data_IF_558332767014
#
_entry.id   IF_558332767014
#
_cell.length_a   1.000
_cell.length_b   1.000
_cell.length_c   1.000
_cell.angle_alpha   90.00
_cell.angle_beta   90.00
_cell.angle_gamma   90.00
#
_symmetry.space_group_name_H-M   'P 1'
#
loop_
_entity.id
_entity.type
_entity.pdbx_description
1 polymer ?
#
# COMPACT_ATOMS: atom_id res chain seq x y z
N UNK A 1 -30.07 2.95 -6.02
CA UNK A 1 -30.80 2.20 -4.28
C UNK A 1 -31.09 0.55 -5.03
N UNK A 2 -30.16 0.48 -4.89
CA UNK A 2 -30.37 -1.04 -4.62
C UNK A 2 -29.38 -1.90 -3.38
N UNK A 3 -30.58 -2.47 -2.18
CA UNK A 3 -29.43 -3.07 -1.44
C UNK A 3 -28.60 -3.85 -2.06
N UNK A 4 -27.41 -3.74 -2.19
CA UNK A 4 -26.06 -5.02 -2.67
C UNK A 4 -25.16 -5.08 -1.65
N UNK A 5 -24.77 -6.50 -1.12
CA UNK A 5 -24.30 -6.21 0.09
C UNK A 5 -23.72 -7.81 0.04
N UNK A 6 -24.33 -8.07 1.19
CA UNK A 6 -24.36 -9.70 1.77
C UNK A 6 -24.73 -10.37 0.66
N UNK A 7 -26.19 -10.51 0.49
CA UNK A 7 -27.19 -11.21 -0.36
C UNK A 7 -26.43 -11.71 -1.62
N UNK A 8 -25.36 -11.26 -2.51
CA UNK A 8 -25.09 -11.57 -3.50
C UNK A 8 -23.96 -12.32 -3.85
N UNK A 9 -23.13 -12.10 -2.27
CA UNK A 9 -21.59 -12.90 -2.10
C UNK A 9 -21.65 -13.86 -1.86
N UNK A 10 -23.10 -14.29 -1.01
CA UNK A 10 -23.53 -15.67 -0.55
C UNK A 10 -23.77 -16.43 -1.84
N UNK A 11 -24.85 -15.87 -2.58
CA UNK A 11 -25.30 -16.43 -3.73
C UNK A 11 -24.25 -16.72 -4.66
N UNK A 12 -22.71 -15.65 -5.01
CA UNK A 12 -22.02 -16.31 -6.04
C UNK A 12 -21.02 -17.33 -5.31
N UNK A 13 -20.93 -17.32 -4.18
CA UNK A 13 -20.02 -18.55 -3.30
C UNK A 13 -20.77 -19.50 -3.45
N UNK A 14 -22.33 -20.17 -3.69
CA UNK A 14 -23.29 -21.41 -3.90
C UNK A 14 -23.27 -21.30 -5.25
N UNK A 15 -23.20 -20.11 -6.19
CA UNK A 15 -23.07 -20.25 -8.01
C UNK A 15 -21.52 -20.95 -8.57
N UNK A 16 -20.41 -20.40 -8.11
CA UNK A 16 -19.49 -19.95 -8.54
C UNK A 16 -18.48 -20.76 -7.64
N UNK A 17 -18.78 -21.51 -6.01
CA UNK A 17 -17.94 -22.11 -5.41
C UNK A 17 -16.52 -21.27 -4.98
N UNK A 18 -15.74 -21.74 -4.07
CA UNK A 18 -14.51 -21.50 -3.84
C UNK A 18 -13.61 -21.65 -5.06
N UNK A 19 -13.29 -20.27 -5.46
CA UNK A 19 -12.57 -20.26 -6.69
C UNK A 19 -10.57 -20.57 -6.44
N UNK A 20 -10.95 -20.62 -4.70
CA UNK A 20 -9.31 -20.74 -3.81
C UNK A 20 -8.97 -22.36 -4.52
N UNK A 21 -10.39 -23.18 -4.62
CA UNK A 21 -10.32 -24.83 -4.56
C UNK A 21 -9.51 -24.71 -6.36
N UNK A 22 -9.61 -23.96 -7.21
CA UNK A 22 -8.83 -24.00 -8.40
C UNK A 22 -7.77 -23.58 -8.51
N UNK A 23 -6.74 -22.70 -7.31
CA UNK A 23 -5.19 -22.71 -7.41
C UNK A 23 -4.45 -23.89 -7.46
N UNK A 24 -3.50 -23.67 -7.81
CA UNK A 24 -2.55 -24.63 -7.30
C UNK A 24 -2.82 -26.51 -8.15
N UNK A 25 -3.89 -26.55 -8.40
CA UNK A 25 -4.41 -27.80 -9.30
C UNK A 25 -3.18 -28.77 -9.89
N UNK A 26 -1.98 -27.63 -10.58
CA UNK A 26 -0.80 -28.69 -11.00
C UNK A 26 0.21 -27.77 -10.51
N UNK A 27 1.76 -28.34 -10.09
CA UNK A 27 2.95 -27.46 -10.39
C UNK A 27 3.21 -26.17 -11.09
N UNK A 28 3.32 -26.55 -12.67
CA UNK A 28 3.37 -26.00 -13.66
C UNK A 28 2.17 -25.11 -14.10
N UNK A 29 0.85 -24.86 -13.53
CA UNK A 29 -0.49 -23.99 -13.57
C UNK A 29 -0.22 -22.89 -14.16
N UNK A 30 -0.36 -22.58 -15.64
CA UNK A 30 -0.20 -21.15 -16.84
C UNK A 30 -1.42 -20.53 -16.30
N UNK A 31 -3.01 -20.66 -15.21
CA UNK A 31 -3.76 -19.84 -15.15
C UNK A 31 -4.18 -19.69 -13.95
N UNK A 32 -4.43 -18.58 -13.91
CA UNK A 32 -4.77 -18.57 -12.27
C UNK A 32 -6.08 -17.51 -12.38
N UNK A 33 -7.30 -18.48 -11.59
CA UNK A 33 -8.38 -17.88 -11.65
C UNK A 33 -8.26 -16.87 -10.42
N UNK A 34 -9.10 -15.83 -10.42
CA UNK A 34 -9.35 -14.41 -9.32
C UNK A 34 -11.04 -14.39 -9.62
N UNK A 35 -11.63 -14.52 -7.98
CA UNK A 35 -12.71 -13.18 -8.41
C UNK A 35 -12.44 -11.74 -8.66
N UNK A 36 -12.90 -11.14 -8.97
CA UNK A 36 -12.65 -9.81 -9.75
C UNK A 36 -12.30 -9.12 -8.49
N UNK A 37 -12.75 -8.88 -7.44
CA UNK A 37 -12.46 -8.59 -5.90
C UNK A 37 -11.38 -8.25 -5.85
N UNK A 38 -10.57 -9.64 -6.39
CA UNK A 38 -9.11 -10.16 -5.53
C UNK A 38 -8.15 -10.01 -6.50
N UNK A 39 -8.54 -9.86 -7.83
CA UNK A 39 -7.76 -9.38 -8.54
C UNK A 39 -6.41 -8.04 -8.29
N UNK A 40 -5.41 -7.95 -8.70
CA UNK A 40 -4.33 -7.03 -8.50
C UNK A 40 -4.69 -5.77 -8.44
N UNK A 41 -4.72 -4.73 -8.08
CA UNK A 41 -5.77 -3.47 -7.83
C UNK A 41 -4.83 -2.37 -8.76
N UNK A 42 -4.02 -2.57 -9.58
CA UNK A 42 -3.26 -2.08 -10.84
C UNK A 42 -4.31 -2.31 -11.96
N UNK A 43 -5.09 -3.30 -12.06
CA UNK A 43 -5.66 -3.67 -13.63
C UNK A 43 -6.87 -2.70 -13.39
N UNK A 44 -7.44 -2.17 -12.12
CA UNK A 44 -8.86 -1.35 -12.63
C UNK A 44 -9.57 -2.58 -13.20
N UNK A 45 -9.40 -3.84 -13.10
CA UNK A 45 -10.94 -4.66 -13.69
C UNK A 45 -11.82 -5.45 -12.93
N UNK A 46 -12.78 -4.42 -12.21
CA UNK A 46 -13.53 -5.20 -11.27
C UNK A 46 -15.01 -4.01 -11.08
N UNK A 47 -14.77 -2.96 -11.26
CA UNK A 47 -16.25 -2.47 -10.91
C UNK A 47 -16.88 -1.75 -12.26
N UNK A 48 -17.51 -3.04 -13.29
CA UNK A 48 -18.43 -3.25 -13.55
C UNK A 48 -19.54 -4.49 -13.63
N UNK A 49 -20.33 -4.16 -13.76
CA UNK A 49 -21.60 -5.24 -13.67
C UNK A 49 -21.25 -6.39 -15.30
N UNK A 50 -20.21 -5.91 -16.19
CA UNK A 50 -20.27 -6.46 -17.52
C UNK A 50 -18.71 -7.03 -17.35
N UNK A 51 -18.15 -7.21 -16.51
CA UNK A 51 -16.78 -7.70 -16.17
C UNK A 51 -17.58 -8.62 -15.27
N UNK A 52 -17.49 -10.23 -15.39
CA UNK A 52 -18.05 -11.12 -14.76
C UNK A 52 -16.90 -11.72 -13.47
N UNK A 53 -18.05 -11.83 -12.14
CA UNK A 53 -17.36 -12.59 -11.08
C UNK A 53 -16.14 -12.96 -11.00
N UNK A 54 -16.13 -13.94 -11.95
CA UNK A 54 -14.78 -14.93 -12.11
C UNK A 54 -14.06 -14.27 -13.34
N UNK A 55 -12.84 -14.16 -13.43
CA UNK A 55 -11.48 -14.11 -13.96
C UNK A 55 -10.92 -15.15 -13.69
N UNK A 56 -9.95 -15.28 -15.35
CA UNK A 56 -8.99 -16.19 -15.45
C UNK A 56 -7.93 -15.42 -15.97
N UNK A 57 -6.67 -15.36 -14.94
CA UNK A 57 -5.40 -14.10 -15.90
C UNK A 57 -4.90 -15.69 -16.32
N UNK A 58 -3.92 -15.27 -17.39
CA UNK A 58 -3.36 -16.44 -18.25
C UNK A 58 -1.93 -15.87 -18.48
N UNK A 59 -0.95 -17.18 -18.35
CA UNK A 59 0.44 -16.74 -18.91
C UNK A 59 0.47 -16.31 -20.14
N UNK A 60 1.02 -15.35 -20.63
CA UNK A 60 1.61 -15.18 -21.64
C UNK A 60 2.16 -16.20 -22.62
N UNK A 61 2.12 -16.45 -23.97
CA UNK A 61 1.44 -17.55 -24.99
C UNK A 61 0.94 -18.78 -24.49
N UNK A 62 -0.32 -18.59 -23.53
CA UNK A 62 -0.90 -19.98 -23.06
C UNK A 62 -2.22 -19.26 -23.54
N UNK A 63 -3.61 -20.38 -23.95
CA UNK A 63 -4.86 -20.00 -24.00
C UNK A 63 -5.34 -20.76 -22.63
N UNK A 64 -6.87 -20.60 -22.59
CA UNK A 64 -7.72 -20.94 -21.45
C UNK A 64 -8.68 -21.19 -22.92
N UNK A 65 -9.48 -21.78 -22.28
CA UNK A 65 -10.63 -22.70 -23.18
C UNK A 65 -11.50 -23.89 -22.15
N UNK A 66 -12.65 -23.75 -22.39
CA UNK A 66 -13.60 -24.96 -21.88
C UNK A 66 -13.62 -26.27 -21.88
N UNK A 67 -13.53 -26.27 -23.55
CA UNK A 67 -13.70 -27.33 -23.66
C UNK A 67 -12.50 -28.12 -24.80
N UNK A 68 -11.29 -29.11 -24.58
CA UNK A 68 -10.21 -29.08 -25.25
C UNK A 68 -10.99 -30.21 -26.63
N UNK A 69 -12.23 -30.57 -26.61
CA UNK A 69 -12.79 -31.57 -27.46
C UNK A 69 -13.49 -30.95 -28.62
N UNK A 70 -14.26 -29.99 -28.06
CA UNK A 70 -15.04 -28.83 -29.26
C UNK A 70 -14.07 -27.74 -29.97
N UNK A 71 -13.31 -27.58 -30.93
CA UNK A 71 -13.06 -26.96 -31.83
C UNK A 71 -13.42 -25.60 -31.58
N UNK A 72 -14.11 -25.02 -30.31
CA UNK A 72 -14.49 -23.90 -29.83
C UNK A 72 -13.59 -22.77 -30.37
N UNK A 73 -12.31 -22.48 -29.85
CA UNK A 73 -10.99 -22.09 -30.62
C UNK A 73 -10.92 -22.50 -32.14
N UNK A 74 -11.14 -21.63 -33.17
CA UNK A 74 -10.67 -22.42 -34.05
C UNK A 74 -9.38 -22.03 -34.60
N UNK A 75 -8.60 -21.02 -33.98
CA UNK A 75 -7.26 -20.54 -33.68
C UNK A 75 -6.51 -20.83 -32.51
N UNK A 76 -5.43 -21.76 -31.94
CA UNK A 76 -4.82 -22.23 -31.32
C UNK A 76 -3.45 -22.37 -31.36
N UNK A 77 -3.05 -21.35 -32.42
CA UNK A 77 -1.49 -20.86 -32.95
C UNK A 77 -1.98 -19.93 -34.41
N UNK A 78 -0.65 -18.82 -33.45
CA UNK A 78 -0.39 -17.32 -33.91
C UNK A 78 -0.24 -16.27 -33.06
N UNK A 79 -0.10 -15.33 -33.36
CA UNK A 79 -0.39 -13.84 -32.72
C UNK A 79 -1.38 -13.76 -31.59
N UNK A 80 -1.42 -13.46 -30.43
CA UNK A 80 -2.93 -12.90 -29.79
C UNK A 80 -2.11 -12.44 -28.94
N UNK A 81 -3.39 -11.24 -27.98
CA UNK A 81 -3.21 -10.34 -27.25
C UNK A 81 -4.30 -10.01 -26.42
N UNK A 82 -4.02 -9.18 -25.06
CA UNK A 82 -5.35 -9.35 -23.56
C UNK A 82 -5.03 -10.23 -22.34
N UNK A 83 -3.51 -10.50 -22.65
CA UNK A 83 -2.75 -10.94 -20.98
C UNK A 83 -2.58 -9.64 -20.45
N UNK A 84 -1.76 -10.11 -19.17
CA UNK A 84 -1.10 -8.78 -18.41
C UNK A 84 -0.61 -7.67 -19.14
N UNK A 85 -1.09 -6.27 -18.64
CA UNK A 85 -0.34 -5.36 -19.52
C UNK A 85 0.65 -5.44 -19.08
N UNK A 86 1.52 -5.63 -17.95
CA UNK A 86 3.24 -5.20 -17.53
C UNK A 86 3.80 -6.28 -18.60
N UNK A 87 3.05 -7.49 -18.73
CA UNK A 87 3.72 -8.50 -20.54
C UNK A 87 4.33 -7.57 -21.23
N UNK A 88 5.34 -8.00 -21.52
CA UNK A 88 6.73 -7.02 -22.56
C UNK A 88 6.10 -7.26 -23.51
N UNK A 89 5.36 -7.98 -24.19
CA UNK A 89 4.92 -8.24 -25.73
C UNK A 89 3.11 -7.77 -25.91
N UNK A 90 3.11 -6.95 -24.47
CA UNK A 90 1.29 -6.46 -24.63
C UNK A 90 1.55 -4.92 -24.67
N UNK A 91 3.16 -4.51 -24.53
CA UNK A 91 3.52 -3.01 -24.70
C UNK A 91 3.17 -2.20 -26.38
N UNK A 92 2.77 -0.96 -26.15
CA UNK A 92 1.67 -0.33 -26.98
C UNK A 92 3.38 0.82 -27.87
N UNK A 93 3.70 0.98 -28.67
CA UNK A 93 4.54 2.22 -28.93
C UNK A 93 3.63 3.42 -29.23
N UNK A 94 4.07 4.74 -28.83
CA UNK A 94 4.15 5.90 -28.99
C UNK A 94 4.89 6.85 -29.51
N UNK A 95 4.81 7.81 -30.55
CA UNK A 95 5.36 8.76 -31.09
C UNK A 95 4.81 9.86 -31.60
N UNK A 96 5.15 10.66 -30.62
CA UNK A 96 4.49 12.46 -30.86
C UNK A 96 5.89 13.00 -31.68
N UNK A 97 5.02 13.89 -32.76
CA UNK A 97 5.33 14.67 -34.07
C UNK A 97 4.60 15.62 -33.92
N UNK A 98 5.20 17.35 -33.86
CA UNK A 98 4.18 18.10 -34.42
C UNK A 98 5.16 19.50 -33.90
N UNK A 99 4.72 20.70 -33.90
CA UNK A 99 5.22 21.70 -32.82
C UNK A 99 4.73 21.76 -31.75
N UNK A 100 4.18 21.31 -31.12
CA UNK A 100 3.65 21.29 -29.70
C UNK A 100 4.73 20.68 -28.63
N UNK A 101 5.24 19.37 -29.30
CA UNK A 101 6.25 18.16 -28.78
C UNK A 101 7.45 18.38 -28.38
N UNK A 102 8.08 18.02 -27.99
CA UNK A 102 9.60 18.60 -27.93
C UNK A 102 10.28 17.65 -28.70
N UNK A 103 11.46 18.07 -29.17
CA UNK A 103 12.35 17.55 -30.70
C UNK A 103 13.76 16.59 -29.70
N UNK A 104 13.65 15.26 -30.32
CA UNK A 104 14.39 14.08 -30.41
C UNK A 104 14.41 14.18 -28.80
N UNK A 105 13.06 13.67 -28.19
CA UNK A 105 13.31 13.15 -27.28
C UNK A 105 12.87 11.98 -26.78
N UNK A 106 13.31 11.36 -26.02
CA UNK A 106 13.25 9.98 -25.33
C UNK A 106 12.07 10.05 -24.17
N UNK A 107 11.12 9.33 -23.78
CA UNK A 107 10.58 9.21 -23.01
C UNK A 107 10.36 8.17 -21.94
N UNK A 108 10.11 8.10 -20.71
CA UNK A 108 9.86 7.44 -19.89
C UNK A 108 8.51 6.57 -20.26
N UNK A 109 8.15 4.92 -19.90
CA UNK A 109 6.88 4.76 -20.17
C UNK A 109 5.70 5.29 -19.59
N UNK A 110 4.83 5.46 -19.79
CA UNK A 110 3.45 5.91 -19.48
C UNK A 110 2.16 4.81 -19.52
N UNK A 111 1.25 5.14 -18.64
CA UNK A 111 -0.31 4.69 -19.05
C UNK A 111 -1.08 5.53 -19.99
N UNK A 112 -1.47 4.37 -20.88
CA UNK A 112 -2.21 5.34 -22.32
C UNK A 112 -3.49 6.09 -22.08
N UNK A 113 -4.20 5.52 -20.71
CA UNK A 113 -5.28 6.72 -19.77
C UNK A 113 -4.65 7.89 -20.11
N UNK A 114 -3.12 8.50 -19.93
CA UNK A 114 -2.55 9.90 -19.71
C UNK A 114 -2.94 10.37 -21.24
N UNK A 115 -3.18 9.83 -22.08
CA UNK A 115 -2.92 10.17 -23.47
C UNK A 115 -4.41 11.56 -23.84
N UNK A 116 -5.25 11.24 -23.27
CA UNK A 116 -6.48 12.13 -23.57
C UNK A 116 -6.51 13.07 -22.97
N UNK A 117 -5.82 13.77 -21.64
CA UNK A 117 -5.26 14.89 -21.17
C UNK A 117 -4.25 15.50 -22.14
N UNK A 118 -3.30 14.92 -22.74
CA UNK A 118 -2.14 14.69 -23.36
C UNK A 118 -3.15 16.07 -24.66
N UNK A 119 -3.82 14.88 -25.43
CA UNK A 119 -4.70 15.36 -26.45
C UNK A 119 -5.25 17.04 -25.90
N UNK A 120 -5.86 16.67 -25.39
CA UNK A 120 -6.42 18.04 -24.41
C UNK A 120 -5.77 19.07 -24.43
N UNK A 121 -4.70 19.39 -24.21
CA UNK A 121 -3.48 19.97 -24.12
C UNK A 121 -2.94 20.50 -24.74
N UNK A 122 -2.91 19.62 -25.78
CA UNK A 122 -2.49 19.88 -27.28
C UNK A 122 -3.47 20.86 -28.47
N UNK A 123 -4.63 20.19 -28.21
CA UNK A 123 -5.97 21.21 -28.68
C UNK A 123 -5.86 22.56 -27.83
N UNK A 124 -5.48 22.77 -26.70
CA UNK A 124 -6.14 23.79 -26.11
C UNK A 124 -7.18 24.08 -25.30
N UNK A 125 -7.76 22.57 -25.09
CA UNK A 125 -8.99 22.67 -24.25
C UNK A 125 -9.08 22.07 -22.93
N UNK A 126 -10.29 22.57 -22.48
CA UNK A 126 -10.57 21.65 -20.87
C UNK A 126 -10.81 20.02 -21.19
N UNK A 127 -10.24 19.14 -20.49
CA UNK A 127 -10.37 18.03 -20.14
C UNK A 127 -11.69 17.84 -19.14
N UNK A 128 -12.42 16.24 -19.50
CA UNK A 128 -13.86 16.40 -19.15
C UNK A 128 -12.86 15.12 -18.14
N UNK A 129 -13.67 14.75 -16.72
CA UNK A 129 -13.61 13.77 -15.89
C UNK A 129 -13.00 12.27 -16.33
N UNK A 130 -11.47 11.81 -16.12
CA UNK A 130 -10.87 10.67 -16.38
C UNK A 130 -10.02 10.18 -15.42
N UNK A 131 -9.54 9.03 -16.02
CA UNK A 131 -8.43 8.49 -15.05
C UNK A 131 -6.97 8.98 -15.10
N UNK A 132 -6.47 9.55 -16.28
CA UNK A 132 -5.53 10.42 -16.80
C UNK A 132 -5.18 11.12 -15.32
N UNK A 133 -3.00 11.56 -14.93
CA UNK A 133 -3.31 12.66 -14.07
C UNK A 133 -2.84 14.07 -15.10
N UNK A 134 -3.64 15.04 -14.83
CA UNK A 134 -3.84 15.91 -15.73
C UNK A 134 -2.13 16.66 -15.19
N UNK A 135 -1.30 16.89 -16.33
CA UNK A 135 0.05 17.27 -15.78
C UNK A 135 1.18 16.30 -15.72
N UNK A 136 0.61 15.28 -15.68
CA UNK A 136 1.63 13.92 -15.82
C UNK A 136 3.16 13.85 -17.20
N UNK A 137 2.18 14.23 -18.12
CA UNK A 137 2.64 14.17 -19.64
C UNK A 137 3.52 16.07 -19.60
N UNK A 138 3.27 16.22 -19.16
CA UNK A 138 3.86 18.18 -19.62
C UNK A 138 5.47 17.95 -20.03
N UNK A 139 5.94 17.17 -19.63
CA UNK A 139 7.62 17.03 -19.82
C UNK A 139 7.77 16.29 -21.35
N UNK A 140 6.39 16.01 -22.20
CA UNK A 140 6.67 15.66 -23.72
C UNK A 140 6.26 16.84 -24.08
N UNK A 141 5.76 18.08 -23.97
CA UNK A 141 5.30 19.17 -24.14
C UNK A 141 6.08 20.54 -24.02
N UNK A 142 6.52 21.36 -25.21
CA UNK A 142 7.54 22.02 -25.35
C UNK A 142 6.88 23.47 -24.32
N UNK A 143 5.50 23.71 -24.16
CA UNK A 143 5.36 24.57 -23.17
C UNK A 143 3.65 23.72 -23.04
N UNK A 144 3.71 23.61 -21.70
CA UNK A 144 2.43 22.83 -21.08
C UNK A 144 1.45 23.85 -21.40
N UNK A 145 0.23 23.78 -21.48
CA UNK A 145 -1.28 24.27 -21.19
C UNK A 145 -1.81 24.42 -19.94
N UNK A 146 -1.74 23.04 -19.20
CA UNK A 146 -2.21 23.07 -17.67
C UNK A 146 -0.81 23.11 -16.98
N UNK A 147 -1.10 23.74 -15.68
CA UNK A 147 0.53 23.86 -14.61
C UNK A 147 -0.88 23.17 -13.04
N UNK A 148 -0.34 22.52 -13.30
CA UNK A 148 -1.01 21.28 -11.89
C UNK A 148 -0.76 21.79 -10.64
N UNK A 149 -1.35 21.64 -9.48
CA UNK A 149 -1.31 22.08 -8.33
C UNK A 149 -1.80 21.28 -7.33
N UNK A 150 -0.84 20.99 -5.85
CA UNK A 150 -1.53 19.74 -5.04
C UNK A 150 -2.75 20.17 -5.02
N UNK A 151 -3.36 19.01 -4.23
CA UNK A 151 -4.81 19.02 -4.20
C UNK A 151 -4.96 19.57 -2.56
N UNK A 152 -5.93 20.20 -2.59
CA UNK A 152 -5.83 20.82 -0.79
C UNK A 152 -6.63 19.86 -0.28
N UNK A 153 -5.77 19.66 1.29
CA UNK A 153 -6.04 19.02 2.27
C UNK A 153 -7.18 19.54 2.75
N UNK A 154 -8.67 18.02 2.49
CA UNK A 154 -9.69 18.16 3.22
C UNK A 154 -9.98 18.02 4.54
N UNK A 155 -9.23 17.34 5.44
CA UNK A 155 -9.48 17.01 6.73
C UNK A 155 -7.74 17.11 7.19
N UNK A 156 -7.94 18.41 8.41
CA UNK A 156 -6.39 18.36 8.47
C UNK A 156 -6.25 17.79 10.56
N UNK A 157 -5.16 17.34 10.89
CA UNK A 157 -4.80 16.76 12.05
C UNK A 157 -4.77 17.37 13.07
N UNK A 158 -6.03 16.99 14.05
CA UNK A 158 -6.09 17.25 15.09
C UNK A 158 -4.91 17.20 16.19
N UNK A 159 -4.56 17.73 17.58
CA UNK A 159 -3.73 17.40 18.23
C UNK A 159 -4.26 16.50 19.44
N UNK A 160 -3.24 15.57 19.76
CA UNK A 160 -3.23 14.60 20.54
C UNK A 160 -1.88 14.93 21.67
N UNK A 161 -2.96 15.87 22.77
CA UNK A 161 -1.89 16.24 23.48
C UNK A 161 -1.51 14.89 24.41
N UNK A 162 -0.61 15.30 25.69
CA UNK A 162 -0.44 14.08 26.60
C UNK A 162 -1.58 13.93 27.18
N UNK A 163 -2.90 12.94 27.72
CA UNK A 163 -3.47 13.38 28.68
C UNK A 163 -3.00 12.68 29.96
N UNK A 164 -2.32 12.21 30.02
CA UNK A 164 -1.29 11.14 31.24
C UNK A 164 -0.40 11.04 30.93
N UNK A 165 0.90 10.66 32.13
CA UNK A 165 2.14 9.76 31.80
C UNK A 165 1.79 8.41 32.61
N UNK A 166 0.43 8.25 32.88
CA UNK A 166 0.75 6.91 33.35
C UNK A 166 -1.21 6.57 32.77
N UNK A 167 -1.08 5.39 32.20
CA UNK A 167 -2.03 4.97 31.37
C UNK A 167 -3.34 4.71 33.03
N UNK A 168 -4.53 5.64 32.66
CA UNK A 168 -5.89 5.33 33.50
C UNK A 168 -6.68 3.55 33.27
N UNK A 169 -6.52 2.89 32.47
CA UNK A 169 -7.07 1.80 32.03
C UNK A 169 -5.69 0.66 31.38
N UNK A 170 -5.29 -0.18 31.27
CA UNK A 170 -4.55 -1.06 30.98
C UNK A 170 -4.97 -2.00 29.17
N UNK A 171 -6.15 -1.57 29.53
CA UNK A 171 -6.94 -2.01 27.82
C UNK A 171 -6.68 -3.41 27.93
N UNK A 172 -6.68 -4.09 28.73
CA UNK A 172 -5.88 -6.22 28.85
C UNK A 172 -5.01 -6.11 28.28
N UNK A 173 -3.63 -5.27 28.24
CA UNK A 173 -2.30 -5.07 27.88
C UNK A 173 -1.50 -5.55 29.22
N UNK A 174 -0.73 -6.21 28.55
CA UNK A 174 0.59 -6.68 29.83
C UNK A 174 2.00 -6.53 29.14
N UNK A 175 2.63 -5.94 29.56
CA UNK A 175 4.20 -5.97 29.60
C UNK A 175 5.04 -5.98 31.09
N UNK A 176 5.66 -7.03 30.78
CA UNK A 176 5.91 -7.52 32.16
C UNK A 176 7.66 -7.33 32.29
N UNK A 177 8.57 -6.65 31.82
CA UNK A 177 10.02 -6.41 31.28
C UNK A 177 10.17 -4.72 32.05
N UNK A 178 8.77 -4.54 32.60
CA UNK A 178 9.08 -2.59 32.41
C UNK A 178 8.64 -1.89 33.76
N UNK A 179 8.52 -2.58 34.93
CA UNK A 179 8.43 -2.24 36.37
C UNK A 179 9.59 -1.21 36.73
N UNK A 180 10.34 -1.02 36.01
CA UNK A 180 11.69 -0.56 36.68
C UNK A 180 12.27 0.32 35.34
N UNK A 181 12.13 1.17 34.61
CA UNK A 181 12.71 1.62 33.62
C UNK A 181 11.87 2.77 32.90
N UNK A 182 11.15 3.91 33.99
CA UNK A 182 11.15 5.21 34.05
C UNK A 182 9.59 5.46 33.67
N UNK A 183 9.33 6.50 34.57
CA UNK A 183 8.02 7.90 33.88
C UNK A 183 8.57 9.28 33.26
N UNK A 184 10.12 8.73 33.00
CA UNK A 184 10.84 10.19 32.82
C UNK A 184 10.79 10.55 31.22
N UNK A 185 11.20 9.99 30.41
CA UNK A 185 11.20 9.85 28.88
C UNK A 185 9.68 10.85 28.17
N UNK A 186 9.12 11.12 29.01
CA UNK A 186 7.56 11.74 28.38
C UNK A 186 7.93 13.31 28.28
N UNK A 187 8.95 13.60 28.60
CA UNK A 187 9.53 15.24 28.91
C UNK A 187 11.02 15.87 27.84
N UNK A 188 11.44 14.86 27.54
CA UNK A 188 12.23 15.21 26.44
C UNK A 188 11.54 15.85 24.86
N UNK A 189 10.38 15.33 24.72
CA UNK A 189 9.56 15.69 23.57
C UNK A 189 9.95 16.31 22.23
N UNK A 190 10.07 17.57 22.68
CA UNK A 190 10.11 18.78 21.68
C UNK A 190 11.11 18.91 21.22
N UNK A 191 12.17 18.29 21.54
CA UNK A 191 13.92 18.52 20.25
C UNK A 191 13.86 17.43 19.66
N UNK A 192 13.06 15.84 19.89
CA UNK A 192 12.93 14.91 19.02
C UNK A 192 12.02 15.11 18.28
N UNK A 193 10.93 15.34 18.52
CA UNK A 193 9.77 15.80 17.38
C UNK A 193 10.62 16.09 16.09
N UNK A 194 10.75 17.48 16.16
CA UNK A 194 11.45 18.13 14.94
C UNK A 194 12.85 17.39 14.50
N UNK A 195 13.56 16.55 14.91
CA UNK A 195 14.57 15.30 14.51
C UNK A 195 13.44 14.40 13.65
N UNK A 196 12.42 13.77 14.53
CA UNK A 196 11.66 12.64 13.85
C UNK A 196 11.08 12.65 12.62
N UNK A 197 10.95 14.02 12.70
CA UNK A 197 9.81 14.82 11.35
C UNK A 197 10.98 15.05 10.10
N UNK A 198 12.35 15.47 10.71
CA UNK A 198 13.25 15.38 9.59
C UNK A 198 13.66 14.49 9.06
N UNK A 199 13.67 13.25 9.72
CA UNK A 199 14.35 11.66 9.33
C UNK A 199 13.01 11.59 8.54
N UNK A 200 11.87 11.38 8.87
CA UNK A 200 10.89 10.06 9.06
C UNK A 200 10.01 10.66 7.82
N UNK A 201 9.42 11.88 7.85
CA UNK A 201 8.72 12.66 6.68
C UNK A 201 9.16 13.87 5.77
N UNK A 202 10.86 13.24 5.18
CA UNK A 202 11.32 13.58 4.28
C UNK A 202 10.91 14.56 3.18
N UNK A 203 9.18 13.91 2.73
CA UNK A 203 8.62 14.56 1.41
C UNK A 203 7.55 15.30 1.97
N UNK A 204 7.28 15.41 3.45
CA UNK A 204 6.05 15.78 4.23
C UNK A 204 5.30 14.86 4.37
N UNK A 205 4.45 15.03 5.60
CA UNK A 205 3.01 14.06 5.53
C UNK A 205 2.16 13.77 4.85
N UNK A 206 1.82 12.65 4.68
CA UNK A 206 0.42 12.40 3.91
C UNK A 206 -0.60 13.39 4.01
N UNK A 207 -1.48 13.77 3.00
CA UNK A 207 -2.84 14.97 3.25
C UNK A 207 -3.50 14.21 3.18
N UNK A 208 -4.52 14.37 4.21
CA UNK A 208 -5.99 13.40 4.15
C UNK A 208 -6.73 14.62 2.79
N UNK A 209 -7.44 13.37 1.85
CA UNK A 209 -8.26 14.71 0.98
C UNK A 209 -9.91 14.14 1.61
N UNK A 210 -10.05 13.21 2.35
CA UNK A 210 -11.03 12.75 2.63
C UNK A 210 -12.02 13.65 3.39
N UNK A 211 -13.04 13.43 3.08
CA UNK A 211 -13.91 15.14 4.24
C UNK A 211 -14.65 14.21 5.55
N UNK A 212 -14.38 15.04 6.94
CA UNK A 212 -14.62 14.77 7.80
C UNK A 212 -13.99 13.40 8.61
N UNK A 213 -12.63 13.35 8.54
CA UNK A 213 -11.49 12.37 9.01
C UNK A 213 -11.04 13.26 10.45
N UNK A 214 -11.32 12.79 11.19
CA UNK A 214 -10.64 12.46 12.71
C UNK A 214 -9.43 11.80 12.92
N UNK A 215 -8.42 12.42 12.84
CA UNK A 215 -7.16 11.76 13.07
C UNK A 215 -6.15 12.56 13.48
N UNK A 216 -5.14 12.33 14.19
CA UNK A 216 -3.73 13.28 14.74
C UNK A 216 -2.38 12.58 14.21
N UNK A 217 -1.23 12.92 14.47
CA UNK A 217 -0.18 12.63 14.48
C UNK A 217 0.73 12.60 15.81
N UNK A 218 1.08 11.45 15.22
CA UNK A 218 1.68 10.75 16.58
C UNK A 218 2.87 10.09 16.40
N UNK A 219 4.17 11.26 17.20
CA UNK A 219 5.56 11.60 16.74
C UNK A 219 6.44 10.04 17.94
N UNK A 220 6.96 9.24 17.83
CA UNK A 220 8.11 8.50 17.97
C UNK A 220 9.13 8.82 17.50
N UNK A 221 10.27 8.22 18.49
CA UNK A 221 12.03 8.76 17.67
C UNK A 221 12.00 7.66 16.45
N UNK A 222 11.93 6.69 15.99
CA UNK A 222 11.96 5.66 14.81
C UNK A 222 10.59 5.83 13.54
N UNK A 223 9.86 6.20 14.24
CA UNK A 223 8.48 6.51 13.26
C UNK A 223 7.39 7.72 13.28
N UNK A 224 6.72 8.13 12.47
CA UNK A 224 5.65 9.14 12.68
C UNK A 224 4.27 8.26 12.05
N UNK A 225 2.99 8.22 13.16
CA UNK A 225 1.94 7.80 12.43
C UNK A 225 0.89 8.76 12.55
N UNK A 226 0.03 8.84 11.52
CA UNK A 226 -1.63 9.40 11.31
C UNK A 226 -2.93 8.29 12.30
N UNK A 227 -2.86 8.49 13.73
CA UNK A 227 -3.68 7.95 14.24
C UNK A 227 -5.55 8.65 14.57
N UNK A 228 -6.35 7.59 13.81
CA UNK A 228 -7.65 7.89 13.45
C UNK A 228 -8.25 7.30 14.68
N UNK A 229 -8.78 8.06 15.47
CA UNK A 229 -9.77 7.72 16.90
C UNK A 229 -10.98 7.21 16.65
N UNK A 230 -11.51 7.46 15.10
CA UNK A 230 -12.73 6.52 14.81
C UNK A 230 -12.74 5.31 14.76
N UNK A 231 -11.23 5.24 13.90
CA UNK A 231 -11.14 3.67 13.24
C UNK A 231 -10.71 3.02 13.88
N UNK A 232 -10.06 3.87 15.57
CA UNK A 232 -9.09 2.68 16.25
C UNK A 232 -8.12 2.48 15.87
N UNK A 233 -6.90 2.79 14.91
CA UNK A 233 -5.76 2.50 14.51
C UNK A 233 -5.24 3.48 13.48
N UNK A 234 -4.07 3.25 12.80
CA UNK A 234 -3.40 3.89 12.39
C UNK A 234 -3.97 4.32 10.27
N UNK A 235 -4.07 5.18 10.13
CA UNK A 235 -4.61 5.47 8.72
C UNK A 235 -3.09 4.96 8.04
N UNK A 236 -1.65 5.78 8.39
CA UNK A 236 -0.26 5.28 7.91
C UNK A 236 0.80 5.66 8.99
N UNK A 237 1.84 5.01 8.39
CA UNK A 237 3.14 4.77 9.47
C UNK A 237 3.89 5.22 8.61
N UNK A 238 4.77 6.27 8.67
CA UNK A 238 6.34 6.76 7.72
C UNK A 238 7.47 6.51 9.14
N UNK A 239 8.37 5.97 7.95
CA UNK A 239 9.85 5.88 8.75
C UNK A 239 11.03 5.68 7.54
N UNK A 240 12.16 5.94 7.75
CA UNK A 240 12.81 5.90 7.13
C UNK A 240 14.42 5.34 7.58
N UNK A 241 14.67 3.90 6.82
CA UNK A 241 15.46 3.62 7.11
C UNK A 241 16.86 3.52 5.99
N UNK A 242 17.83 3.66 6.95
CA UNK A 242 19.28 4.09 6.03
C UNK A 242 20.04 2.75 5.66
N UNK A 243 20.65 2.60 4.69
CA UNK A 243 21.63 1.43 3.99
C UNK A 243 22.26 1.47 5.13
N UNK A 244 21.76 -0.68 5.76
CA UNK A 244 22.62 -1.41 6.68
C UNK A 244 24.03 -1.57 6.25
N UNK A 245 24.81 -1.54 7.58
CA UNK A 245 25.88 -1.78 7.20
C UNK A 245 26.35 -3.32 7.02
N UNK A 246 26.93 -3.61 5.95
CA UNK A 246 27.67 -4.65 5.04
C UNK A 246 27.32 -6.22 6.18
N UNK A 247 27.39 -6.17 7.62
CA UNK A 247 27.42 -7.03 9.25
C UNK A 247 26.36 -7.37 9.26
N UNK A 248 24.95 -6.40 8.88
CA UNK A 248 23.52 -6.44 9.45
C UNK A 248 22.85 -6.76 8.20
N UNK A 249 23.15 -7.50 7.33
CA UNK A 249 21.97 -8.54 6.26
C UNK A 249 21.40 -9.65 7.80
N UNK A 250 21.51 -9.64 8.48
CA UNK A 250 20.65 -11.06 8.95
C UNK A 250 19.57 -10.70 9.42
N UNK A 251 18.09 -11.29 9.43
CA UNK A 251 16.91 -10.84 9.32
C UNK A 251 17.05 -9.99 10.93
N UNK A 252 15.67 -9.50 11.00
CA UNK A 252 15.58 -8.67 12.59
C UNK A 252 15.39 -9.67 12.89
N UNK A 253 15.74 -9.68 14.66
CA UNK A 253 15.73 -9.90 16.01
C UNK A 253 14.03 -10.27 16.55
N UNK A 254 13.39 -10.81 16.75
CA UNK A 254 11.80 -11.21 17.05
C UNK A 254 11.60 -9.85 18.04
N UNK A 255 10.08 -10.16 17.33
CA UNK A 255 9.78 -9.00 18.69
C UNK A 255 9.54 -9.28 20.40
N UNK A 256 9.34 -8.41 21.05
CA UNK A 256 9.41 -8.35 22.38
C UNK A 256 8.32 -9.26 22.63
N UNK A 257 7.70 -10.44 23.14
CA UNK A 257 6.97 -11.44 23.15
C UNK A 257 5.86 -10.59 24.32
N UNK A 258 4.47 -10.92 24.22
CA UNK A 258 3.71 -10.59 25.48
C UNK A 258 3.61 -9.55 25.71
N UNK A 259 4.24 -8.09 25.02
CA UNK A 259 4.48 -6.91 25.47
C UNK A 259 3.47 -5.94 24.75
N UNK A 260 2.76 -5.09 24.71
CA UNK A 260 1.91 -4.29 24.41
C UNK A 260 1.32 -3.33 25.50
N UNK A 261 0.80 -2.35 25.55
CA UNK A 261 0.61 -1.09 26.16
C UNK A 261 -0.55 0.17 25.60
N UNK A 262 -1.23 0.29 26.44
CA UNK A 262 -1.63 1.98 26.10
C UNK A 262 -0.57 2.62 25.54
N UNK A 263 -1.39 3.87 24.54
CA UNK A 263 -0.63 4.98 24.78
C UNK A 263 -1.72 6.00 25.31
N UNK A 264 -0.74 6.16 26.36
CA UNK A 264 -1.22 7.82 27.14
C UNK A 264 -1.74 9.08 26.41
N UNK A 265 -1.40 9.13 24.94
CA UNK A 265 -1.94 10.54 24.41
C UNK A 265 -3.19 10.11 23.98
N UNK A 266 -3.95 9.17 24.14
CA UNK A 266 -4.77 8.47 23.23
C UNK A 266 -6.04 7.86 24.86
N UNK A 267 -6.81 8.39 24.67
CA UNK A 267 -8.09 8.02 25.93
C UNK A 267 -8.26 6.75 25.86
N UNK A 268 -8.94 6.05 26.61
CA UNK A 268 -9.47 4.14 26.44
C UNK A 268 -10.22 4.22 25.92
N UNK A 269 -11.67 5.35 25.52
CA UNK A 269 -12.69 4.89 24.81
C UNK A 269 -12.10 5.31 22.97
N UNK A 270 -11.01 5.58 22.74
CA UNK A 270 -10.58 5.69 21.27
C UNK A 270 -9.50 5.24 21.24
N UNK A 271 -9.08 3.63 21.94
CA UNK A 271 -8.00 3.09 21.70
C UNK A 271 -8.72 1.21 21.94
N UNK A 272 -7.94 0.51 21.31
CA UNK A 272 -8.27 -0.61 20.97
C UNK A 272 -8.14 -1.29 21.94
N UNK A 273 -8.08 -3.02 23.09
CA UNK A 273 -7.99 -3.15 23.81
C UNK A 273 -7.14 -4.56 23.11
N UNK A 274 -6.15 -5.29 24.29
CA UNK A 274 -5.70 -6.56 23.77
C UNK A 274 -6.75 -7.62 23.48
N UNK A 275 -7.89 -7.78 24.61
CA UNK A 275 -8.81 -8.94 24.81
C UNK A 275 -9.63 -8.91 23.55
N UNK A 276 -9.97 -7.99 22.87
CA UNK A 276 -10.90 -7.83 21.25
C UNK A 276 -10.35 -8.85 20.60
N UNK A 277 -9.18 -9.29 20.24
CA UNK A 277 -8.75 -10.45 19.65
C UNK A 277 -8.60 -11.99 19.95
N UNK A 278 -8.87 -11.99 21.22
CA UNK A 278 -9.02 -13.14 21.97
C UNK A 278 -10.40 -14.12 21.45
N UNK A 279 -11.25 -13.64 20.44
CA UNK A 279 -12.32 -14.88 20.32
C UNK A 279 -11.93 -14.95 18.69
N UNK A 280 -11.20 -14.50 18.03
CA UNK A 280 -11.15 -14.27 16.51
C UNK A 280 -10.07 -15.40 16.46
N UNK A 281 -10.11 -16.62 16.20
CA UNK A 281 -8.83 -18.01 15.64
C UNK A 281 -8.18 -17.56 14.70
N UNK A 282 -8.38 -16.99 13.51
CA UNK A 282 -7.82 -16.51 12.73
C UNK A 282 -7.64 -14.74 12.67
N UNK A 283 -7.70 -14.26 12.93
CA UNK A 283 -7.45 -12.38 12.81
C UNK A 283 -6.73 -11.72 14.60
N UNK A 284 -5.77 -11.58 14.62
CA UNK A 284 -5.03 -10.75 15.51
C UNK A 284 -4.44 -9.77 15.35
N UNK A 285 -3.82 -8.99 16.36
CA UNK A 285 -3.08 -7.73 16.31
C UNK A 285 -1.87 -7.71 15.40
N UNK A 286 -1.64 -6.96 14.88
CA UNK A 286 -0.07 -7.24 14.40
C UNK A 286 0.48 -5.27 14.18
N UNK A 287 1.61 -5.20 14.20
CA UNK A 287 2.23 -3.55 13.89
C UNK A 287 2.41 -3.16 12.29
N UNK A 288 1.94 -1.92 12.36
CA UNK A 288 1.85 -1.40 11.25
C UNK A 288 3.50 -1.09 11.12
N UNK A 289 3.91 -0.38 11.92
CA UNK A 289 5.41 -0.08 12.52
C UNK A 289 6.04 -1.19 12.54
N UNK A 290 6.99 -1.84 12.70
CA UNK A 290 8.10 -3.10 12.87
C UNK A 290 8.87 -2.75 14.27
N UNK A 291 8.46 -3.47 15.03
CA UNK A 291 9.10 -2.49 16.19
C UNK A 291 10.56 -2.71 16.53
N UNK A 292 10.82 -3.84 15.88
CA UNK A 292 12.37 -4.73 15.85
C UNK A 292 12.99 -3.93 14.90
N UNK A 293 12.34 -3.36 13.99
CA UNK A 293 13.59 -1.90 13.28
C UNK A 293 14.53 -1.39 14.52
N UNK A 294 14.24 -1.08 15.39
CA UNK A 294 14.69 -0.18 16.62
C UNK A 294 15.69 -1.09 17.12
N UNK A 295 17.08 -0.30 17.29
CA UNK A 295 17.73 -1.08 17.89
C UNK A 295 18.49 -1.74 19.21
N UNK A 296 17.49 -0.51 19.95
CA UNK A 296 17.74 -0.41 21.65
C UNK A 296 16.05 -1.12 22.19
N UNK A 297 16.22 -1.59 23.45
CA UNK A 297 14.92 -2.25 24.27
C UNK A 297 13.81 -1.03 24.00
N UNK A 298 14.54 0.14 24.35
CA UNK A 298 13.82 1.18 25.07
C UNK A 298 13.05 1.86 24.04
N UNK A 299 14.01 1.82 22.36
CA UNK A 299 13.26 2.49 21.18
C UNK A 299 12.01 1.62 21.06
N UNK A 300 12.56 0.01 21.24
CA UNK A 300 11.47 -0.87 20.93
C UNK A 300 10.22 -0.79 21.36
N UNK A 301 10.38 -0.32 22.57
CA UNK A 301 8.89 -0.11 23.78
C UNK A 301 7.84 1.33 23.23
N UNK A 302 8.58 2.40 21.98
CA UNK A 302 8.04 3.36 21.52
C UNK A 302 6.97 2.75 19.92
N UNK A 303 7.30 1.50 20.20
CA UNK A 303 6.24 0.69 18.79
C UNK A 303 5.78 -0.40 19.50
N UNK A 304 5.44 -0.49 20.69
CA UNK A 304 4.97 -1.53 21.58
C UNK A 304 3.47 -0.91 21.82
N UNK A 305 3.25 0.13 20.95
CA UNK A 305 1.51 0.92 21.31
C UNK A 305 0.99 0.34 20.70
N UNK A 306 -0.47 0.27 21.46
CA UNK A 306 -2.01 0.12 20.82
C UNK A 306 -2.24 0.88 19.54
N UNK A 307 -1.74 2.11 19.40
CA UNK A 307 -1.96 2.92 18.68
C UNK A 307 -1.23 2.64 17.33
N UNK A 308 0.08 1.46 17.43
CA UNK A 308 0.77 1.28 16.50
C UNK A 308 -0.18 -0.68 15.46
N UNK A 309 -1.10 -0.67 16.45
CA UNK A 309 -1.92 -2.16 16.22
C UNK A 309 -3.03 -2.20 15.22
N UNK A 310 -2.70 -3.01 14.28
CA UNK A 310 -3.80 -3.06 13.25
C UNK A 310 -4.43 -4.45 13.21
N UNK A 311 -5.54 -4.57 12.67
CA UNK A 311 -6.06 -6.10 12.96
C UNK A 311 -5.66 -6.70 11.90
N UNK A 312 -5.13 -7.95 11.99
CA UNK A 312 -4.35 -8.93 10.64
C UNK A 312 -4.82 -10.26 10.53
N UNK A 313 -4.79 -10.99 9.78
CA UNK A 313 -5.49 -12.13 9.53
C UNK A 313 -3.83 -12.70 9.63
N UNK A 314 -3.87 -14.24 10.32
CA UNK A 314 -2.69 -15.20 10.63
C UNK A 314 -1.94 -15.26 9.89
N UNK A 315 -2.26 -15.73 8.59
CA UNK A 315 -1.89 -16.00 7.09
C UNK A 315 -1.22 -15.15 6.43
N UNK A 316 -1.71 -13.72 6.63
CA UNK A 316 -1.65 -12.16 5.84
C UNK A 316 -0.44 -11.92 7.06
N UNK A 317 -0.33 -11.96 8.07
CA UNK A 317 1.00 -11.73 9.30
C UNK A 317 2.07 -12.86 8.62
N UNK A 318 2.30 -13.85 7.76
CA UNK A 318 3.41 -14.08 7.13
C UNK A 318 4.36 -13.64 6.50
N UNK A 319 3.36 -12.84 5.02
CA UNK A 319 3.78 -11.91 4.46
C UNK A 319 4.40 -10.72 5.23
N UNK A 320 3.52 -10.15 6.10
CA UNK A 320 3.62 -8.82 6.43
C UNK A 320 5.37 -9.17 7.51
N UNK A 321 5.71 -10.30 8.05
CA UNK A 321 6.51 -10.79 9.16
C UNK A 321 7.46 -10.50 7.88
N UNK A 322 7.71 -11.78 6.68
CA UNK A 322 8.77 -11.54 6.15
C UNK A 322 9.32 -10.11 5.29
N UNK A 323 8.32 -9.49 5.13
CA UNK A 323 8.10 -8.18 4.53
C UNK A 323 9.11 -7.18 4.96
N UNK A 324 8.89 -7.23 6.80
CA UNK A 324 9.26 -6.17 7.54
C UNK A 324 10.92 -6.98 7.87
N UNK A 325 10.95 -8.29 8.15
CA UNK A 325 12.12 -8.78 9.19
C UNK A 325 13.56 -9.20 7.81
N UNK A 326 13.33 -9.29 6.58
CA UNK A 326 14.02 -9.66 5.23
C UNK A 326 14.01 -8.60 4.24
N UNK A 327 12.87 -8.19 3.35
CA UNK A 327 12.43 -7.80 2.76
C UNK A 327 13.03 -6.14 3.04
N UNK A 328 12.38 -5.23 4.16
CA UNK A 328 13.04 -4.03 4.19
C UNK A 328 14.83 -3.64 3.87
N UNK A 329 15.10 -4.93 5.10
CA UNK A 329 16.55 -4.61 5.20
C UNK A 329 17.02 -4.94 3.73
N UNK A 330 16.76 -5.85 2.74
CA UNK A 330 17.04 -5.81 1.47
C UNK A 330 17.09 -4.69 0.64
N UNK A 331 16.01 -4.08 0.51
CA UNK A 331 15.43 -3.04 0.29
C UNK A 331 16.11 -1.92 0.28
N UNK A 332 15.99 -1.69 1.68
CA UNK A 332 17.12 -0.19 2.60
C UNK A 332 18.68 -0.32 1.77
N UNK A 333 19.28 -1.89 1.05
CA UNK A 333 20.59 -2.03 1.14
C UNK A 333 20.64 -1.99 -0.12
N UNK A 334 19.42 -2.55 -1.38
CA UNK A 334 20.02 -2.20 -2.88
C UNK A 334 19.61 -1.07 -3.13
N UNK A 335 18.82 0.45 -2.15
CA UNK A 335 18.63 1.70 -2.87
C UNK A 335 19.22 2.50 -1.77
N UNK A 336 20.03 2.04 -1.19
CA UNK A 336 21.11 2.86 -0.37
C UNK A 336 20.40 3.84 0.53
N UNK A 337 19.17 3.03 1.26
CA UNK A 337 18.29 3.69 2.31
C UNK A 337 16.81 4.12 1.41
N UNK A 338 15.68 3.92 2.25
CA UNK A 338 14.36 3.88 1.58
C UNK A 338 13.68 4.88 2.61
N UNK A 339 12.65 5.34 2.31
CA UNK A 339 11.42 6.26 2.99
C UNK A 339 10.55 5.39 2.84
N UNK A 340 9.42 4.84 3.91
CA UNK A 340 8.36 3.59 3.69
C UNK A 340 7.27 4.29 4.40
N UNK A 341 6.37 4.37 3.36
CA UNK A 341 5.01 4.86 4.02
C UNK A 341 3.91 3.69 4.22
N UNK A 342 3.22 3.01 5.29
CA UNK A 342 2.80 2.11 4.78
C UNK A 342 1.42 2.30 5.69
N UNK A 343 0.34 1.50 5.53
CA UNK A 343 -1.17 2.03 5.66
C UNK A 343 -2.25 1.09 5.57
N UNK A 344 -3.33 0.74 6.25
CA UNK A 344 -4.67 0.09 6.29
C UNK A 344 -5.42 0.46 4.61
N UNK A 345 -6.20 0.00 3.99
CA UNK A 345 -6.98 0.63 2.77
C UNK A 345 -8.57 -0.28 2.91
N UNK A 346 -9.49 -0.25 2.81
CA UNK A 346 -10.67 0.11 3.09
C UNK A 346 -11.55 -0.17 0.96
N UNK A 347 -11.53 -0.74 0.56
CA UNK A 347 -12.09 -0.77 -0.41
C UNK A 347 -12.79 -2.09 -0.81
N UNK A 348 -14.14 -2.40 -0.16
CA UNK A 348 -15.03 -3.80 -0.05
C UNK A 348 -16.29 -3.59 -1.17
N UNK A 349 -16.12 -2.79 -1.88
CA UNK A 349 -16.55 -2.42 -3.48
C UNK A 349 -16.30 -2.53 -4.58
N UNK A 350 -15.08 -2.63 -4.55
CA UNK A 350 -14.08 -2.73 -5.40
C UNK A 350 -14.03 -1.52 -6.30
N UNK A 351 -13.73 -0.91 -6.08
CA UNK A 351 -13.89 0.25 -7.25
C UNK A 351 -12.84 0.79 -7.25
N UNK A 352 -11.83 0.61 -6.53
CA UNK A 352 -10.38 1.08 -5.88
C UNK A 352 -10.60 2.66 -5.57
N UNK A 353 -11.04 3.33 -5.15
CA UNK A 353 -11.38 4.28 -4.39
C UNK A 353 -11.80 3.71 -2.75
N UNK A 354 -11.49 4.70 -1.72
CA UNK A 354 -11.69 4.85 -0.40
C UNK A 354 -12.82 4.65 -0.34
N UNK A 355 -13.39 3.84 0.63
CA UNK A 355 -14.84 3.76 1.31
C UNK A 355 -15.03 4.79 2.10
N UNK A 356 -16.58 4.90 2.42
CA UNK A 356 -17.09 5.88 3.16
C UNK A 356 -17.53 4.72 4.49
N UNK A 357 -17.73 5.24 5.64
CA UNK A 357 -18.04 4.14 7.13
C UNK A 357 -19.26 2.96 6.65
N UNK A 358 -19.93 3.96 5.50
CA UNK A 358 -21.26 3.06 5.07
C UNK A 358 -20.90 1.95 4.19
N UNK A 359 -20.03 1.78 3.57
CA UNK A 359 -19.81 0.97 2.43
C UNK A 359 -18.59 0.07 3.08
N UNK A 360 -17.66 0.30 4.11
CA UNK A 360 -17.44 -0.79 5.33
C UNK A 360 -18.30 -1.77 5.59
N UNK A 361 -17.93 -3.65 5.41
CA UNK A 361 -18.67 -4.12 5.87
C UNK A 361 -18.08 -5.02 6.93
N UNK A 362 -17.24 -5.06 7.38
CA UNK A 362 -16.24 -6.17 7.83
C UNK A 362 -15.70 -5.54 8.92
N UNK A 363 -15.87 -5.84 10.29
CA UNK A 363 -15.62 -5.36 11.76
C UNK A 363 -14.89 -6.98 12.45
N UNK A 364 -14.02 -5.83 13.25
CA UNK A 364 -13.46 -7.26 14.70
C UNK A 364 -14.58 -7.46 15.87
N UNK A 365 -15.10 -8.84 15.53
CA UNK A 365 -16.62 -9.03 16.12
C UNK A 365 -16.45 -8.39 17.72
N UNK A 366 -17.58 -8.26 17.93
CA UNK A 366 -17.47 -7.60 19.28
C UNK A 366 -17.23 -5.90 19.32
N UNK A 367 -16.77 -5.74 18.04
CA UNK A 367 -16.37 -4.30 18.08
C UNK A 367 -16.46 -3.29 17.22
N UNK A 368 -15.91 -2.14 17.23
CA UNK A 368 -16.06 -0.73 15.60
C UNK A 368 -14.81 -1.02 15.00
N UNK A 369 -13.62 -2.04 15.17
CA UNK A 369 -12.68 -2.08 14.48
C UNK A 369 -12.58 -2.73 13.08
N UNK A 370 -12.90 -1.86 12.07
CA UNK A 370 -13.04 -2.36 10.87
C UNK A 370 -12.02 -2.67 10.20
N UNK A 371 -11.94 -3.95 9.50
CA UNK A 371 -11.04 -4.52 8.47
C UNK A 371 -10.34 -4.23 7.49
N UNK A 372 -9.28 -4.10 7.15
CA UNK A 372 -8.86 -3.94 6.39
C UNK A 372 -8.73 -4.69 5.12
N UNK A 373 -9.72 -4.15 3.49
CA UNK A 373 -9.72 -5.09 2.75
C UNK A 373 -8.07 -5.28 2.16
N UNK A 374 -7.50 -4.38 2.08
CA UNK A 374 -5.58 -4.48 1.74
C UNK A 374 -4.81 -3.60 2.44
N UNK A 375 -3.53 -4.09 2.78
CA UNK A 375 -2.33 -2.89 3.13
C UNK A 375 -1.88 -2.44 2.23
N UNK A 376 -1.54 -1.41 2.33
CA UNK A 376 -0.51 -0.63 0.89
C UNK A 376 0.81 -0.29 1.98
N UNK A 377 1.53 -0.34 0.39
CA UNK A 377 2.90 -0.38 0.91
C UNK A 377 3.52 0.65 0.31
N UNK A 378 4.69 2.41 0.54
CA UNK A 378 4.75 2.86 -0.74
C UNK A 378 6.82 3.32 -0.18
N UNK A 379 7.33 2.32 -1.53
CA UNK A 379 8.90 2.45 -1.00
C UNK A 379 9.20 3.98 -1.76
N UNK A 380 10.20 4.55 -1.48
CA UNK A 380 10.65 5.94 -2.02
C UNK A 380 12.29 5.74 -1.47
N UNK A 381 13.09 6.15 -2.99
CA UNK A 381 15.01 5.57 -2.54
C UNK A 381 15.24 7.15 -3.91
N UNK A 382 16.05 6.94 -3.68
CA UNK A 382 17.19 8.10 -5.07
C UNK A 382 16.95 7.20 -6.01
N UNK A 383 16.78 7.72 -7.63
CA UNK A 383 17.17 7.12 -8.43
C UNK A 383 18.57 6.72 -8.95
N UNK A 384 19.47 7.49 -8.24
CA UNK A 384 20.82 7.56 -8.12
C UNK A 384 21.27 6.81 -6.95
N UNK A 385 21.66 5.15 -7.17
CA UNK A 385 21.96 4.61 -5.96
C UNK A 385 23.22 4.90 -5.40
N UNK A 386 23.99 6.08 -5.53
CA UNK A 386 25.06 6.72 -5.22
C UNK A 386 24.26 7.48 -3.94
N UNK A 387 23.07 7.87 -4.09
CA UNK A 387 22.64 8.95 -2.70
C UNK A 387 21.68 8.29 -2.23
N UNK A 388 21.41 8.40 -0.76
CA UNK A 388 20.85 7.88 -0.08
C UNK A 388 19.45 8.65 -0.24
N UNK A 389 18.18 8.65 0.20
CA UNK A 389 16.76 9.13 0.07
C UNK A 389 16.76 10.55 0.84
N UNK A 390 17.41 10.48 2.09
CA UNK A 390 17.55 11.79 3.09
C UNK A 390 18.52 13.17 2.48
N UNK A 391 19.51 12.65 1.10
CA UNK A 391 19.96 13.78 0.52
C UNK A 391 19.38 13.78 -0.85
N UNK A 392 18.66 13.14 -1.50
CA UNK A 392 18.58 13.23 -3.20
C UNK A 392 18.12 14.38 -3.66
N UNK A 393 19.09 14.94 -4.15
CA UNK A 393 19.09 15.82 -5.08
C UNK A 393 17.92 15.85 -6.59
N UNK A 394 18.61 14.70 -7.26
CA UNK A 394 18.24 13.90 -8.50
C UNK A 394 16.63 13.22 -7.93
N UNK A 395 16.55 12.60 -8.86
CA UNK A 395 14.75 12.14 -9.50
C UNK A 395 14.83 10.94 -8.29
N UNK A 396 13.44 10.90 -7.80
CA UNK A 396 13.03 9.66 -7.02
C UNK A 396 12.35 8.76 -7.61
N UNK A 397 12.84 7.28 -6.98
CA UNK A 397 12.32 6.16 -7.55
C UNK A 397 11.23 5.58 -6.36
N UNK A 398 10.11 5.05 -6.72
CA UNK A 398 9.62 4.38 -6.14
C UNK A 398 9.26 3.17 -6.14
N UNK A 399 8.52 2.29 -5.38
CA UNK A 399 7.88 1.03 -5.46
C UNK A 399 6.98 1.17 -4.77
N UNK A 400 5.48 0.63 -5.06
CA UNK A 400 4.42 0.47 -3.86
C UNK A 400 3.52 -0.71 -4.58
N UNK A 401 2.81 -0.91 -2.91
CA UNK A 401 2.08 -2.42 -2.86
C UNK A 401 1.12 -2.41 -2.48
N UNK A 402 -0.33 -2.73 -3.26
CA UNK A 402 -1.63 -3.28 -2.76
C UNK A 402 -1.67 -4.39 -2.46
N UNK A 403 -1.52 -5.04 -1.16
CA UNK A 403 -1.30 -5.84 -0.83
C UNK A 403 -2.65 -6.49 -0.34
N UNK A 404 -3.53 -8.07 -0.67
CA UNK A 404 -4.76 -8.08 -0.75
C UNK A 404 -4.66 -8.61 0.61
N UNK A 405 -5.74 -8.13 1.40
CA UNK A 405 -5.66 -8.74 3.26
C UNK A 405 -6.53 -10.08 2.99
N UNK A 406 -6.02 -10.96 3.06
CA UNK A 406 -7.17 -12.58 2.58
C UNK A 406 -6.26 -13.25 4.55
N UNK A 407 -7.87 -14.19 4.61
CA UNK A 407 -7.42 -15.52 5.81
C UNK A 407 -6.72 -16.58 5.46
N UNK A 408 -5.93 -16.52 4.02
CA UNK A 408 -5.29 -17.68 3.71
C UNK A 408 -4.71 -17.27 2.55
N UNK A 409 -3.36 -17.95 2.22
CA UNK A 409 -2.43 -17.51 0.87
C UNK A 409 -2.64 -18.70 -0.50
N UNK A 410 -3.50 -19.23 -0.86
CA UNK A 410 -3.75 -19.81 -2.02
C UNK A 410 -3.60 -19.85 -2.73
N UNK A 411 -3.88 -18.01 -2.76
CA UNK A 411 -2.82 -17.25 -4.30
C UNK A 411 -1.72 -17.36 -4.45
N UNK A 412 -0.36 -18.25 -3.81
CA UNK A 412 0.90 -19.04 -3.79
C UNK A 412 0.78 -20.40 -3.70
N UNK A 413 1.23 -20.61 -4.96
CA UNK A 413 1.00 -22.50 -4.71
C UNK A 413 2.16 -22.65 -4.05
N UNK A 414 3.03 -22.18 -3.24
CA UNK A 414 4.06 -22.49 -2.47
C UNK A 414 4.00 -21.87 -1.33
N UNK A 415 2.97 -22.00 -0.74
CA UNK A 415 2.40 -21.02 0.97
C UNK A 415 3.18 -21.89 1.28
N UNK A 416 3.06 -23.18 1.66
CA UNK A 416 3.32 -24.28 2.38
C UNK A 416 5.05 -24.54 2.58
N UNK A 417 5.68 -23.81 1.70
CA UNK A 417 7.51 -23.94 1.82
C UNK A 417 7.82 -22.35 2.38
N UNK A 418 9.04 -22.32 2.78
CA UNK A 418 9.56 -20.94 3.10
C UNK A 418 9.00 -19.54 2.62
N UNK A 419 8.82 -18.70 3.38
CA UNK A 419 7.92 -17.45 2.93
C UNK A 419 9.08 -17.25 2.19
N UNK A 420 10.56 -17.06 2.07
CA UNK A 420 11.83 -16.77 0.90
C UNK A 420 11.15 -17.14 -0.49
N UNK A 421 10.82 -18.34 -0.51
CA UNK A 421 10.14 -18.56 -1.91
C UNK A 421 8.96 -17.84 -2.57
N UNK A 422 8.75 -17.21 -1.95
CA UNK A 422 6.58 -16.85 -2.76
C UNK A 422 6.04 -15.75 -2.18
N UNK A 423 7.24 -14.97 -1.18
CA UNK A 423 6.58 -13.56 -0.53
C UNK A 423 6.80 -12.47 -1.26
N UNK A 424 8.45 -12.34 -1.49
CA UNK A 424 8.69 -11.31 -2.37
C UNK A 424 8.05 -11.35 -4.10
N UNK A 425 7.35 -12.76 -4.93
CA UNK A 425 7.20 -12.72 -6.12
C UNK A 425 5.71 -12.06 -5.74
N UNK A 426 5.04 -12.76 -4.35
CA UNK A 426 3.49 -12.46 -4.39
C UNK A 426 3.48 -11.01 -4.30
N UNK A 427 4.28 -10.28 -3.44
CA UNK A 427 4.17 -9.01 -3.53
C UNK A 427 4.36 -7.78 -4.81
N UNK A 428 5.48 -8.64 -5.64
CA UNK A 428 5.58 -7.98 -6.83
C UNK A 428 4.23 -8.20 -7.89
N UNK A 429 3.86 -9.31 -7.31
CA UNK A 429 2.82 -9.38 -8.16
C UNK A 429 1.28 -8.32 -8.44
N UNK A 430 1.35 -7.85 -6.73
CA UNK A 430 0.57 -7.03 -6.18
C UNK A 430 1.28 -5.44 -6.67
N UNK A 431 1.88 -4.67 -7.05
CA UNK A 431 2.74 -3.60 -7.33
C UNK A 431 1.34 -3.07 -7.61
N UNK A 432 1.47 -1.80 -7.64
CA UNK A 432 0.52 -0.91 -7.90
C UNK A 432 1.45 0.81 -8.25
N UNK A 433 0.77 1.78 -8.92
CA UNK A 433 1.32 3.25 -8.81
C UNK A 433 1.45 3.63 -7.40
N UNK A 434 1.90 5.01 -6.85
CA UNK A 434 1.65 5.55 -6.00
C UNK A 434 0.39 6.18 -6.55
N UNK A 435 0.00 6.55 -7.38
CA UNK A 435 -1.60 6.82 -7.79
C UNK A 435 -2.81 6.30 -7.16
N UNK A 436 -2.62 4.67 -7.76
CA UNK A 436 -3.35 3.89 -7.29
C UNK A 436 -3.82 3.70 -5.79
N UNK A 437 -2.24 4.20 -4.90
CA UNK A 437 -2.88 4.06 -3.66
C UNK A 437 -3.37 5.36 -3.17
N UNK A 438 -2.86 6.40 -3.45
CA UNK A 438 -3.84 7.67 -3.62
C UNK A 438 -4.99 7.87 -3.57
N UNK A 439 -5.61 7.12 -4.95
CA UNK A 439 -7.05 6.86 -4.98
C UNK A 439 -8.20 5.86 -3.74
N UNK A 440 -7.18 4.88 -3.61
CA UNK A 440 -7.98 3.93 -2.97
C UNK A 440 -7.49 4.17 -1.21
N UNK A 441 -7.00 4.53 -0.82
CA UNK A 441 -6.69 5.36 0.57
C UNK A 441 -7.49 6.96 1.05
N UNK A 442 -7.42 8.27 -0.24
CA UNK A 442 -7.59 9.04 0.18
C UNK A 442 -6.44 9.75 0.37
N UNK A 443 -5.59 9.68 0.51
CA UNK A 443 -4.14 10.44 0.57
C UNK A 443 -3.74 10.52 -0.44
N UNK A 444 -3.05 12.41 -0.17
CA UNK A 444 -1.75 12.80 -1.29
C UNK A 444 -0.51 12.79 -0.18
N UNK A 445 0.48 11.98 -1.40
CA UNK A 445 1.87 11.90 -0.70
C UNK A 445 2.59 13.45 -1.52
N UNK A 446 3.56 13.24 -0.82
CA UNK A 446 5.09 14.25 -1.08
C UNK A 446 4.66 15.83 -1.34
N UNK A 447 3.49 16.34 -0.74
CA UNK A 447 3.51 17.60 -1.14
C UNK A 447 4.43 18.68 0.41
N UNK A 448 4.93 18.15 0.85
CA UNK A 448 6.12 19.01 1.43
C UNK A 448 7.54 18.98 0.35
N UNK A 449 7.29 18.08 -0.76
CA UNK A 449 9.21 17.97 -1.68
C UNK A 449 8.85 19.56 -2.25
N UNK A 450 10.30 19.65 -2.37
CA UNK A 450 10.39 20.99 -3.42
C UNK A 450 10.71 20.95 -4.92
N UNK A 451 10.44 19.47 -5.37
CA UNK A 451 10.47 19.03 -6.79
C UNK A 451 9.05 19.74 -7.54
N UNK A 452 9.65 19.97 -8.55
CA UNK A 452 8.04 20.31 -9.86
C UNK A 452 6.95 19.23 -9.72
N UNK A 453 6.06 19.86 -9.22
CA UNK A 453 4.63 18.96 -9.53
C UNK A 453 4.39 18.20 -10.72
N UNK A 454 4.29 18.73 -11.56
CA UNK A 454 4.41 17.47 -13.06
C UNK A 454 5.59 16.82 -12.92
N UNK A 455 7.30 16.88 -12.32
CA UNK A 455 7.63 15.66 -11.93
C UNK A 455 7.14 14.62 -11.05
N UNK A 456 6.57 15.15 -9.51
CA UNK A 456 5.83 14.43 -8.90
C UNK A 456 4.74 13.62 -9.55
N UNK A 457 3.73 14.23 -10.27
CA UNK A 457 2.81 13.26 -10.83
C UNK A 457 3.61 12.37 -11.72
N UNK A 458 4.34 12.79 -12.57
CA UNK A 458 4.81 11.68 -13.75
C UNK A 458 5.74 10.38 -12.59
N UNK A 459 6.44 10.29 -11.69
CA UNK A 459 6.13 9.25 -11.03
C UNK A 459 5.41 8.90 -10.36
N UNK A 460 4.63 9.43 -9.35
CA UNK A 460 3.18 8.83 -9.24
C UNK A 460 2.44 7.95 -10.02
N UNK A 461 2.43 8.37 -11.15
CA UNK A 461 1.91 7.69 -12.24
C UNK A 461 2.81 6.47 -13.09
N UNK A 462 3.81 6.69 -12.81
CA UNK A 462 4.70 5.39 -13.30
C UNK A 462 4.12 4.57 -13.71
N UNK A 463 4.05 3.57 -14.42
CA UNK A 463 3.59 2.26 -14.92
C UNK A 463 4.64 1.46 -14.23
N UNK A 464 3.93 0.33 -13.56
CA UNK A 464 4.32 -1.23 -13.41
C UNK A 464 4.88 -2.10 -14.00
N UNK A 465 4.55 -2.13 -15.05
CA UNK A 465 5.42 -2.38 -16.12
C UNK A 465 6.71 -1.84 -16.04
N UNK A 466 7.12 -0.54 -15.86
CA UNK A 466 8.12 0.40 -15.75
C UNK A 466 9.54 0.07 -14.39
N UNK A 467 8.81 -0.92 -13.53
CA UNK A 467 9.62 -0.62 -12.13
C UNK A 467 9.77 -2.18 -11.89
N UNK A 468 11.04 -2.55 -12.18
CA UNK A 468 11.69 -3.76 -11.90
C UNK A 468 12.23 -3.89 -10.56
N UNK A 469 11.73 -5.39 -10.63
CA UNK A 469 12.69 -5.82 -8.78
C UNK A 469 14.25 -5.48 -9.45
N UNK A 470 14.97 -4.97 -8.51
CA UNK A 470 16.59 -4.70 -8.42
C UNK A 470 17.07 -6.28 -7.99
N UNK A 471 17.88 -6.83 -8.78
CA UNK A 471 18.20 -8.33 -8.07
C UNK A 471 19.93 -8.06 -6.76
#
# INVERSE_FOLDING_TARGET
MEEMSCNRKEVLQELVGDTSSYFCKKPDQKIRPYLKANLPKRLHFANSRRIEDVNVLVEPKWLFERYFICRSLTFCSGGNHGYDNDAESMQAMFVGYGPKFLHQTEIEPFGNVELYNLMCDVLEISPTDNNGTHGSMNHVLRKPHHIPTHPAEQSGPAECPLESVNPEDSLGCSCIDLFVRFPDQMTKRLVEKSAAEKKHLLFGRPRMLQLDQKYCILHQEGFISAYSSSALMPLWSSFTLDRPVCSNLDPLPPVLADCLRADVRLPASQSQRCDDYSPTGNLIQAFLYPPNLNTTADQQFDALLLSNVVPMYSEFKKIWDYFHNTLLQKYASIYNGINVVMGPVFDYNYDGQYDTPAQIQQFVPGTNISIPTHYFVVLTSCRDSNQPVSTCVGELQTVSFLLPHRADNSESCKSTEAESQWVEDLMWFHQSRVRDVEWITGLDFYQGSTRPIPELLRMKTRPTAAIHRSQ
#
